data_IF_899672353867
#
_entry.id   IF_899672353867
#
_cell.length_a   1.000
_cell.length_b   1.000
_cell.length_c   1.000
_cell.angle_alpha   90.00
_cell.angle_beta   90.00
_cell.angle_gamma   90.00
#
_symmetry.space_group_name_H-M   'P 1'
#
loop_
_entity.id
_entity.type
_entity.pdbx_description
1 polymer ?
#
# COMPACT_ATOMS: atom_id res chain seq x y z
N UNK A 1 3.82 -16.42 -18.75
CA UNK A 1 3.95 -15.50 -17.96
C UNK A 1 4.48 -13.41 -18.40
N UNK A 2 5.16 -13.45 -19.54
CA UNK A 2 5.09 -12.14 -19.83
C UNK A 2 3.85 -11.55 -20.58
N UNK A 3 3.18 -12.43 -20.95
CA UNK A 3 1.15 -11.60 -21.60
C UNK A 3 0.84 -11.53 -20.66
N UNK A 4 0.62 -12.37 -19.71
CA UNK A 4 -0.31 -12.08 -18.51
C UNK A 4 0.32 -10.95 -17.63
N UNK A 5 1.16 -10.80 -17.20
CA UNK A 5 1.40 -9.28 -17.28
C UNK A 5 1.30 -8.22 -17.80
N UNK A 6 1.84 -7.90 -18.95
CA UNK A 6 1.31 -6.96 -19.87
C UNK A 6 -0.55 -6.88 -20.13
N UNK A 7 -1.54 -8.17 -19.76
CA UNK A 7 -2.57 -7.77 -19.68
C UNK A 7 -3.02 -7.31 -18.37
N UNK A 8 -2.18 -8.12 -17.46
CA UNK A 8 -2.60 -7.17 -16.28
C UNK A 8 -2.30 -5.72 -15.53
N UNK A 9 -1.31 -5.37 -16.47
CA UNK A 9 -0.78 -3.90 -16.38
C UNK A 9 -1.91 -3.12 -17.79
N UNK A 10 -2.16 -3.58 -18.05
CA UNK A 10 -3.12 -2.47 -19.15
C UNK A 10 -4.40 -2.72 -18.38
N UNK A 11 -5.08 -3.99 -17.90
CA UNK A 11 -6.25 -3.90 -16.99
C UNK A 11 -6.22 -2.91 -15.93
N UNK A 12 -5.25 -2.44 -14.98
CA UNK A 12 -4.58 -1.61 -13.91
C UNK A 12 -4.68 -0.45 -14.14
N UNK A 13 -3.93 0.01 -15.79
CA UNK A 13 -4.11 1.53 -16.23
C UNK A 13 -5.83 1.92 -16.59
N UNK A 14 -6.27 0.80 -16.89
CA UNK A 14 -7.59 0.77 -17.23
C UNK A 14 -8.64 1.40 -16.26
N UNK A 15 -8.50 0.43 -15.49
CA UNK A 15 -8.98 0.79 -13.99
C UNK A 15 -8.55 2.53 -13.78
N UNK A 16 -7.30 2.40 -13.40
CA UNK A 16 -7.08 3.55 -12.53
C UNK A 16 -7.39 4.74 -13.56
N UNK A 17 -7.45 4.82 -14.57
CA UNK A 17 -8.09 6.09 -15.59
C UNK A 17 -9.66 6.08 -15.37
N UNK A 18 -10.53 4.76 -15.07
CA UNK A 18 -11.43 5.48 -15.05
C UNK A 18 -11.75 5.70 -13.64
N UNK A 19 -11.64 5.30 -12.52
CA UNK A 19 -11.87 5.96 -11.39
C UNK A 19 -11.47 7.39 -11.23
N UNK A 20 -10.11 7.57 -11.88
CA UNK A 20 -9.34 8.97 -11.69
C UNK A 20 -10.42 10.16 -12.69
N UNK A 21 -10.90 9.62 -13.50
CA UNK A 21 -12.23 10.68 -14.03
C UNK A 21 -13.51 10.86 -13.62
N UNK A 22 -13.93 9.23 -12.85
CA UNK A 22 -14.92 9.20 -12.22
C UNK A 22 -15.04 10.42 -11.04
N UNK A 23 -14.05 10.61 -10.31
CA UNK A 23 -13.56 11.29 -9.12
C UNK A 23 -13.39 12.88 -9.56
N UNK A 24 -12.64 12.63 -10.71
CA UNK A 24 -12.84 14.49 -11.18
C UNK A 24 -13.50 15.02 -11.94
N UNK A 25 -14.79 14.52 -12.44
CA UNK A 25 -15.90 14.57 -13.10
C UNK A 25 -17.32 14.91 -12.47
N UNK A 26 -17.18 13.62 -11.51
CA UNK A 26 -18.59 13.45 -10.80
C UNK A 26 -18.55 13.33 -9.16
N UNK A 27 -19.33 13.74 -8.70
CA UNK A 27 -18.94 13.57 -7.32
C UNK A 27 -20.01 12.30 -6.47
N UNK A 28 -20.81 12.79 -7.37
CA UNK A 28 -22.57 11.55 -7.62
C UNK A 28 -21.65 10.30 -7.51
N UNK A 29 -20.40 9.87 -8.75
CA UNK A 29 -20.24 8.54 -8.74
C UNK A 29 -19.29 7.67 -7.78
N UNK A 30 -19.31 8.66 -6.24
CA UNK A 30 -18.00 8.46 -5.16
C UNK A 30 -18.02 6.75 -5.07
N UNK A 31 -19.34 5.89 -4.74
CA UNK A 31 -19.44 5.08 -4.30
C UNK A 31 -18.97 4.19 -5.90
N UNK A 32 -19.33 4.33 -7.32
CA UNK A 32 -18.61 3.39 -8.17
C UNK A 32 -17.23 3.18 -8.43
N UNK A 33 -16.48 5.00 -7.97
CA UNK A 33 -14.95 5.13 -8.13
C UNK A 33 -14.43 4.37 -6.66
N UNK A 34 -15.42 4.11 -5.94
CA UNK A 34 -14.59 3.06 -4.54
C UNK A 34 -14.83 1.80 -5.20
N UNK A 35 -15.92 0.97 -5.69
CA UNK A 35 -15.99 -0.38 -6.41
C UNK A 35 -14.54 -0.33 -7.01
N UNK A 36 -14.13 0.71 -8.18
CA UNK A 36 -13.29 0.28 -8.85
C UNK A 36 -11.95 0.47 -8.62
N UNK A 37 -11.94 0.96 -7.54
CA UNK A 37 -10.51 0.92 -6.82
C UNK A 37 -10.05 -0.57 -6.01
N UNK A 38 -11.64 -0.76 -5.35
CA UNK A 38 -11.30 -1.81 -4.45
C UNK A 38 -11.10 -2.92 -5.57
N UNK A 39 -11.55 -2.80 -6.71
CA UNK A 39 -11.43 -4.16 -7.76
C UNK A 39 -10.29 -4.44 -8.43
N UNK A 40 -9.53 -3.32 -8.26
CA UNK A 40 -7.83 -2.88 -8.63
C UNK A 40 -7.09 -3.59 -7.60
N UNK A 41 -7.71 -3.76 -6.69
CA UNK A 41 -6.96 -4.31 -5.10
C UNK A 41 -7.42 -5.51 -5.35
N UNK A 42 -8.60 -6.14 -5.54
CA UNK A 42 -8.17 -7.41 -5.42
C UNK A 42 -7.95 -7.96 -6.62
N UNK A 43 -7.63 -7.68 -8.32
CA UNK A 43 -6.75 -7.94 -9.22
C UNK A 43 -5.30 -7.74 -8.80
N UNK A 44 -4.79 -7.10 -8.17
CA UNK A 44 -3.36 -7.02 -7.60
C UNK A 44 -3.14 -8.37 -6.52
N UNK A 45 -4.30 -8.63 -5.75
CA UNK A 45 -4.14 -9.68 -5.07
C UNK A 45 -4.36 -10.86 -5.77
N UNK A 46 -5.15 -11.12 -6.45
CA UNK A 46 -5.10 -12.39 -7.29
C UNK A 46 -3.80 -12.84 -8.01
N UNK A 47 -3.23 -11.49 -9.06
CA UNK A 47 -2.10 -11.83 -9.68
C UNK A 47 -1.03 -11.74 -8.67
N UNK A 48 -0.51 -11.36 -7.24
CA UNK A 48 0.09 -11.78 -6.30
C UNK A 48 0.28 -13.28 -6.16
N UNK A 49 -0.99 -13.61 -6.03
CA UNK A 49 -1.19 -15.13 -6.01
C UNK A 49 -1.16 -16.15 -6.95
N UNK A 50 -1.50 -15.51 -7.97
CA UNK A 50 -0.80 -16.60 -9.29
C UNK A 50 0.74 -16.60 -9.42
N UNK A 51 1.01 -15.15 -9.07
CA UNK A 51 2.75 -15.09 -8.97
C UNK A 51 3.45 -16.52 -8.24
N UNK A 52 2.77 -16.24 -6.75
CA UNK A 52 3.38 -16.52 -5.83
C UNK A 52 3.43 -18.52 -5.86
N UNK A 53 1.90 -18.76 -6.51
CA UNK A 53 1.89 -20.15 -7.08
C UNK A 53 2.04 -20.98 -8.31
N UNK A 54 2.62 -20.17 -8.74
CA UNK A 54 3.17 -20.42 -10.71
C UNK A 54 4.37 -19.70 -11.10
N UNK A 55 4.92 -19.00 -9.99
CA UNK A 55 6.52 -18.66 -10.82
C UNK A 55 7.46 -19.30 -9.89
N UNK A 56 8.61 -19.80 -10.83
CA UNK A 56 9.81 -20.20 -10.18
C UNK A 56 10.37 -19.14 -8.93
N UNK A 57 9.85 -17.66 -8.98
CA UNK A 57 10.69 -16.83 -7.98
C UNK A 57 9.77 -17.12 -6.70
N UNK A 58 10.57 -17.16 -5.93
CA UNK A 58 10.47 -17.83 -4.30
C UNK A 58 10.11 -16.24 -3.67
N UNK A 59 8.62 -15.89 -3.98
CA UNK A 59 8.49 -14.66 -3.46
C UNK A 59 8.17 -15.10 -1.90
N UNK A 60 8.19 -13.49 -1.21
CA UNK A 60 8.53 -14.07 0.37
C UNK A 60 6.83 -13.95 0.91
N UNK A 61 6.52 -15.10 1.32
CA UNK A 61 4.78 -14.82 2.23
C UNK A 61 4.21 -13.73 2.59
N UNK A 62 5.04 -12.91 3.30
CA UNK A 62 4.81 -11.25 3.59
C UNK A 62 4.14 -10.63 2.37
N UNK A 63 4.83 -11.13 1.40
CA UNK A 63 4.04 -9.96 -0.23
C UNK A 63 2.43 -10.48 -0.41
N UNK A 64 2.39 -11.89 -0.15
CA UNK A 64 0.81 -12.15 0.02
C UNK A 64 0.08 -11.89 1.33
N UNK A 65 0.88 -12.02 2.16
CA UNK A 65 0.09 -11.47 3.74
C UNK A 65 -0.66 -9.64 3.60
N UNK A 66 0.28 -8.88 2.72
CA UNK A 66 0.40 -7.50 2.60
C UNK A 66 -1.01 -7.28 2.01
N UNK A 67 -0.82 -7.69 0.56
CA UNK A 67 -2.06 -8.21 -0.50
C UNK A 67 -3.59 -8.13 0.22
N UNK A 68 -3.77 -9.45 1.08
CA UNK A 68 -4.56 -9.49 1.90
C UNK A 68 -4.88 -8.77 2.95
N UNK A 69 -3.86 -8.08 3.58
CA UNK A 69 -4.28 -6.73 4.58
C UNK A 69 -4.80 -6.16 4.18
N UNK A 70 -3.95 -5.19 2.85
CA UNK A 70 -4.45 -4.62 1.84
C UNK A 70 -5.97 -4.01 1.84
N UNK A 71 -6.66 -5.68 1.10
CA UNK A 71 -7.79 -6.00 0.97
C UNK A 71 -8.79 -5.04 2.37
N UNK A 72 -8.52 -5.66 3.78
CA UNK A 72 -9.14 -4.89 4.85
C UNK A 72 -9.14 -3.74 4.84
N UNK A 73 -7.63 -2.75 4.62
CA UNK A 73 -7.89 -1.32 4.96
C UNK A 73 -8.44 -0.64 3.70
N UNK A 74 -8.07 -0.90 2.71
CA UNK A 74 -9.45 -0.40 1.88
C UNK A 74 -10.77 -0.66 1.93
N UNK A 75 -11.06 -1.65 2.39
CA UNK A 75 -12.42 -1.81 2.70
C UNK A 75 -12.73 -0.78 4.74
N UNK A 76 -12.17 -0.58 4.84
CA UNK A 76 -12.19 -0.01 6.07
C UNK A 76 -12.37 1.77 5.15
N UNK A 77 -11.23 1.88 4.67
CA UNK A 77 -11.45 3.49 4.38
C UNK A 77 -12.56 3.87 2.81
N UNK A 78 -12.57 2.79 1.99
CA UNK A 78 -13.87 2.97 0.92
C UNK A 78 -15.24 2.86 1.34
N UNK A 79 -15.24 2.12 2.16
CA UNK A 79 -17.13 1.13 2.58
C UNK A 79 -17.92 1.63 4.13
N UNK A 80 -16.74 2.21 4.94
CA UNK A 80 -16.78 2.05 6.28
C UNK A 80 -16.59 3.64 6.86
N UNK A 81 -16.89 4.38 7.75
CA UNK A 81 -16.58 5.46 8.31
C UNK A 81 -15.48 5.50 9.04
N UNK A 82 -15.03 4.08 9.42
CA UNK A 82 -13.78 3.75 9.93
C UNK A 82 -12.34 4.08 9.62
N UNK A 83 -12.11 5.32 8.84
CA UNK A 83 -10.74 5.83 8.19
C UNK A 83 -9.94 5.39 9.38
N UNK A 84 -10.03 5.79 10.49
CA UNK A 84 -8.91 5.62 11.68
C UNK A 84 -7.95 3.83 11.11
N UNK A 85 -9.23 2.99 11.44
CA UNK A 85 -8.73 1.39 11.29
C UNK A 85 -7.95 1.46 9.99
N UNK A 86 -8.46 1.74 9.26
CA UNK A 86 -8.03 1.71 7.46
C UNK A 86 -6.89 2.09 7.39
N UNK A 87 -6.48 2.97 7.96
CA UNK A 87 -4.74 4.08 8.30
C UNK A 87 -3.88 3.07 9.06
N UNK A 88 -4.41 2.51 9.87
CA UNK A 88 -3.56 2.00 11.21
C UNK A 88 -3.57 0.52 10.25
N UNK A 89 -4.22 -0.34 9.64
CA UNK A 89 -4.24 -1.08 8.69
C UNK A 89 -3.27 -1.11 7.71
N UNK A 90 -3.29 0.55 7.11
CA UNK A 90 -1.81 0.41 5.88
C UNK A 90 -0.53 0.53 6.84
N UNK A 91 -0.34 0.67 8.02
CA UNK A 91 0.68 1.02 8.60
C UNK A 91 1.43 -0.23 9.11
N UNK A 92 0.44 -1.18 9.48
CA UNK A 92 0.52 -2.92 9.31
C UNK A 92 1.42 -3.41 7.61
N UNK A 93 0.79 -2.91 6.66
CA UNK A 93 0.60 -3.29 5.33
C UNK A 93 2.50 -2.83 5.11
N UNK A 94 3.00 -1.56 5.62
CA UNK A 94 4.17 -1.23 5.53
C UNK A 94 5.39 -2.18 6.30
N UNK A 95 4.64 -2.41 7.46
CA UNK A 95 5.60 -3.56 8.43
C UNK A 95 6.12 -4.62 7.41
N UNK A 96 5.16 -5.15 6.83
CA UNK A 96 5.22 -6.59 5.81
C UNK A 96 6.34 -6.35 4.68
N UNK A 97 6.31 -4.92 3.61
CA UNK A 97 6.24 -4.77 2.97
C UNK A 97 8.24 -4.47 2.86
N UNK A 98 8.14 -3.96 4.19
CA UNK A 98 9.81 -4.16 4.57
C UNK A 98 10.30 -5.26 5.33
N UNK A 99 9.56 -6.60 5.93
CA UNK A 99 9.94 -7.63 6.23
C UNK A 99 10.34 -8.29 4.79
N UNK A 100 9.24 -8.31 4.04
CA UNK A 100 9.49 -9.19 2.62
C UNK A 100 10.75 -8.13 2.03
N UNK A 101 11.01 -7.46 1.87
CA UNK A 101 12.23 -6.43 1.25
C UNK A 101 13.74 -6.70 1.81
N UNK A 102 13.75 -6.59 3.37
CA UNK A 102 14.98 -7.13 4.46
C UNK A 102 15.01 -7.52 5.39
N UNK A 103 14.07 -8.32 5.26
CA UNK A 103 13.10 -9.55 6.63
C UNK A 103 13.42 -8.62 8.01
N UNK A 104 12.92 -9.35 8.67
CA UNK A 104 11.83 -9.07 10.34
C UNK A 104 13.30 -8.06 11.37
N UNK A 105 14.56 -8.32 10.76
CA UNK A 105 15.64 -8.06 11.80
C UNK A 105 15.67 -6.46 12.06
N UNK A 106 15.19 -5.69 10.76
CA UNK A 106 14.83 -4.50 10.83
C UNK A 106 13.13 -3.74 10.95
N UNK A 107 12.58 -4.14 11.26
CA UNK A 107 11.43 -4.16 11.74
C UNK A 107 11.29 -3.37 13.22
N UNK A 108 11.53 -3.96 14.27
CA UNK A 108 11.82 -3.31 15.48
C UNK A 108 12.33 -1.70 15.13
N UNK A 109 13.80 -1.40 14.41
CA UNK A 109 14.14 0.02 14.25
C UNK A 109 13.18 0.74 13.45
N UNK A 110 12.73 0.17 12.28
CA UNK A 110 11.50 0.81 11.33
C UNK A 110 10.05 1.27 12.24
N UNK A 111 9.84 0.43 13.43
CA UNK A 111 8.61 0.86 14.25
C UNK A 111 9.07 1.79 15.42
N UNK A 112 10.59 2.04 15.91
CA UNK A 112 10.76 3.20 16.54
C UNK A 112 11.04 4.34 15.66
N UNK A 113 11.70 4.19 15.09
CA UNK A 113 11.94 5.38 13.79
C UNK A 113 10.36 6.24 13.36
N UNK A 114 9.84 5.68 13.20
CA UNK A 114 8.16 5.68 12.92
C UNK A 114 7.13 6.59 13.89
N UNK A 115 7.71 5.61 15.14
CA UNK A 115 7.10 6.61 16.36
C UNK A 115 7.73 7.45 16.88
N UNK A 116 8.99 7.32 16.50
CA UNK A 116 9.68 8.84 17.41
C UNK A 116 9.31 10.15 16.45
N UNK A 117 9.06 9.53 14.86
CA UNK A 117 8.08 10.91 13.86
C UNK A 117 7.08 11.22 14.45
N UNK A 118 6.42 10.21 14.83
CA UNK A 118 4.39 10.20 14.71
C UNK A 118 4.70 11.28 16.14
N UNK A 119 5.42 11.03 17.07
CA UNK A 119 5.06 11.98 18.63
C UNK A 119 4.94 13.09 18.11
N UNK A 120 5.87 14.27 17.86
CA UNK A 120 6.11 15.58 17.38
C UNK A 120 4.90 15.70 16.21
N UNK A 121 4.57 14.61 15.41
CA UNK A 121 3.55 14.99 14.35
C UNK A 121 2.18 15.13 14.94
N UNK A 122 2.18 13.96 15.86
CA UNK A 122 0.58 14.13 16.74
C UNK A 122 0.17 15.60 17.81
N UNK A 123 1.30 15.95 18.22
CA UNK A 123 1.32 17.41 18.79
C UNK A 123 0.98 18.20 17.91
N UNK A 124 1.48 18.39 16.93
CA UNK A 124 1.48 19.49 15.92
C UNK A 124 0.24 19.72 15.16
N UNK A 125 -0.63 18.27 15.11
CA UNK A 125 -1.65 18.52 14.74
C UNK A 125 -2.96 18.85 15.25
N UNK A 126 -2.47 18.32 16.82
CA UNK A 126 -3.31 18.31 17.99
C UNK A 126 -3.59 19.81 18.31
N UNK A 127 -2.75 20.81 18.02
CA UNK A 127 -2.45 22.37 18.10
C UNK A 127 -3.05 22.94 16.91
N UNK A 128 -3.15 22.03 15.81
CA UNK A 128 -3.79 22.70 14.70
C UNK A 128 -5.57 22.32 14.19
N UNK A 129 -5.49 21.39 14.69
CA UNK A 129 -7.29 20.11 14.53
C UNK A 129 -6.78 19.37 14.89
N UNK A 130 -7.83 19.29 16.45
CA UNK A 130 -7.69 18.75 17.64
C UNK A 130 -8.47 17.29 17.30
N UNK A 131 -9.72 17.80 16.70
CA UNK A 131 -10.80 16.64 15.92
C UNK A 131 -10.45 15.67 15.57
N UNK A 132 -8.98 16.06 14.83
CA UNK A 132 -8.57 15.00 13.40
C UNK A 132 -7.25 14.42 13.52
N UNK A 133 -6.90 14.97 15.03
CA UNK A 133 -5.43 15.29 15.12
C UNK A 133 -4.79 14.02 15.32
N UNK A 134 -5.00 12.83 15.39
CA UNK A 134 -4.89 11.09 15.38
C UNK A 134 -4.81 10.64 13.68
N UNK A 135 -5.76 11.23 13.76
CA UNK A 135 -5.89 10.42 11.75
C UNK A 135 -5.06 11.00 11.06
N UNK A 136 -4.63 12.54 11.10
CA UNK A 136 -3.80 13.01 10.69
C UNK A 136 -2.19 12.52 10.80
N UNK A 137 -1.96 12.49 12.32
CA UNK A 137 -0.82 11.92 12.92
C UNK A 137 -0.79 10.32 11.91
N UNK A 138 -1.80 9.47 12.26
CA UNK A 138 -1.01 8.32 11.58
C UNK A 138 -1.07 8.63 9.97
N UNK A 139 -1.75 9.01 9.25
CA UNK A 139 -1.36 9.17 7.69
C UNK A 139 -0.09 9.86 7.44
N UNK A 140 0.49 10.80 8.60
CA UNK A 140 1.59 11.42 7.62
C UNK A 140 2.62 9.85 8.27
N UNK A 141 2.38 9.29 9.42
CA UNK A 141 3.53 8.25 9.84
C UNK A 141 3.45 7.44 8.23
N UNK A 142 2.26 6.58 7.98
CA UNK A 142 1.77 6.06 7.25
C UNK A 142 2.74 6.64 5.74
N UNK A 143 2.53 7.96 5.31
CA UNK A 143 3.47 8.34 4.01
C UNK A 143 4.66 7.95 4.53
N UNK A 144 5.46 8.60 5.26
CA UNK A 144 7.00 8.50 5.78
C UNK A 144 7.26 6.88 5.36
N UNK A 145 6.42 6.26 6.27
CA UNK A 145 7.23 4.55 6.25
C UNK A 145 6.82 4.11 4.58
N UNK A 146 5.64 4.35 4.17
CA UNK A 146 5.88 4.50 2.23
C UNK A 146 7.26 4.71 1.87
N UNK A 147 7.14 5.93 1.84
CA UNK A 147 8.36 6.64 1.35
C UNK A 147 9.64 6.01 1.50
N UNK A 148 9.98 5.22 2.86
CA UNK A 148 11.02 4.43 3.04
C UNK A 148 11.03 3.76 2.30
N UNK A 149 9.97 2.71 2.39
CA UNK A 149 9.56 1.38 1.46
C UNK A 149 9.79 1.44 -0.04
N UNK A 150 9.59 2.63 -0.19
CA UNK A 150 9.67 2.72 -1.76
C UNK A 150 11.58 2.86 -2.23
N UNK A 151 12.40 4.21 -0.73
CA UNK A 151 13.40 4.43 -1.04
C UNK A 151 14.20 2.89 -1.33
N UNK A 152 13.86 1.57 -0.42
CA UNK A 152 14.31 0.82 -0.39
C UNK A 152 14.25 -0.12 -1.80
N UNK A 153 13.01 -0.13 -2.13
CA UNK A 153 12.86 -0.81 -3.07
C UNK A 153 13.22 0.17 -4.61
N UNK A 154 13.56 0.98 -4.27
CA UNK A 154 14.26 1.58 -5.47
C UNK A 154 15.78 1.04 -5.27
N UNK A 155 16.45 1.21 -4.17
CA UNK A 155 17.49 0.82 -3.43
C UNK A 155 18.06 0.31 -4.58
N UNK A 156 17.31 -0.97 -4.14
CA UNK A 156 17.09 -2.74 -4.06
C UNK A 156 17.49 -2.95 -5.91
N UNK A 157 16.48 -2.29 -6.88
CA UNK A 157 16.16 -2.68 -7.67
C UNK A 157 17.49 -1.75 -9.02
N UNK A 158 18.17 -0.74 -8.43
CA UNK A 158 19.72 -0.25 -9.09
C UNK A 158 20.68 -1.21 -9.06
N UNK A 159 20.52 -1.65 -7.32
CA UNK A 159 21.78 -2.68 -6.89
C UNK A 159 21.85 -4.05 -8.15
N UNK A 160 20.51 -4.43 -8.11
CA UNK A 160 20.49 -5.81 -8.20
C UNK A 160 19.41 -5.41 -9.65
N UNK A 161 19.89 -4.97 -10.60
CA UNK A 161 18.14 -4.79 -12.24
C UNK A 161 17.52 -6.04 -12.81
N UNK A 162 17.13 -6.97 -11.66
CA UNK A 162 16.39 -7.76 -12.01
C UNK A 162 14.93 -7.78 -12.15
N UNK A 163 14.31 -8.33 -12.85
CA UNK A 163 12.96 -8.16 -12.95
C UNK A 163 11.86 -8.93 -12.01
N UNK A 164 12.60 -9.08 -10.82
CA UNK A 164 12.03 -9.66 -9.87
C UNK A 164 12.06 -8.62 -8.83
N UNK A 165 13.08 -7.70 -8.95
CA UNK A 165 12.98 -6.82 -7.78
C UNK A 165 12.04 -5.18 -8.62
N UNK A 166 11.85 -5.07 -9.51
CA UNK A 166 10.38 -4.43 -10.54
C UNK A 166 9.36 -4.50 -9.30
N UNK A 167 8.83 -6.23 -9.13
CA UNK A 167 7.99 -6.75 -8.85
C UNK A 167 7.71 -5.78 -7.09
N UNK A 168 8.80 -5.82 -6.61
CA UNK A 168 9.15 -5.64 -4.99
C UNK A 168 8.61 -3.74 -5.11
N UNK A 169 8.85 -3.16 -6.20
CA UNK A 169 8.92 -1.62 -5.70
C UNK A 169 7.60 -0.92 -6.27
N UNK A 170 6.72 -1.87 -7.05
CA UNK A 170 5.09 -1.28 -7.46
C UNK A 170 4.34 -2.39 -5.92
#
# INVERSE_FOLDING_TARGET
MKRLTHIFLIIQWLIFISYMTMDLYSRSMGFYSALLKYTGILLCCFYTWTLYTHSQISLSPYWLAACVIVLFADYFLLFTPQSLAGVMTFCMVQCLYLCAQKGGKFLPGFILFSGLWGFPIYFIFKALKPDAALLSALSMIYMLMLTINIGIAIHNFVKYPNISHLFTAI
#
